data_IF_049609115546
#
_entry.id   IF_049609115546
#
_cell.length_a   1.000
_cell.length_b   1.000
_cell.length_c   1.000
_cell.angle_alpha   90.00
_cell.angle_beta   90.00
_cell.angle_gamma   90.00
#
_symmetry.space_group_name_H-M   'P 1'
#
loop_
_entity.id
_entity.type
_entity.pdbx_description
1 polymer ?
#
# COMPACT_ATOMS: atom_id res chain seq x y z
N UNK A 1 -37.07 -20.54 -0.43
CA UNK A 1 -36.04 -19.90 -1.70
C UNK A 1 -35.20 -20.52 -2.39
N UNK A 2 -35.05 -20.09 -3.21
CA UNK A 2 -34.42 -21.19 -4.46
C UNK A 2 -33.35 -20.44 -4.66
N UNK A 3 -31.76 -20.83 -4.74
CA UNK A 3 -30.41 -20.37 -5.29
C UNK A 3 -30.61 -20.52 -6.47
N UNK A 4 -30.16 -19.04 -7.31
CA UNK A 4 -30.46 -19.40 -8.86
C UNK A 4 -28.70 -19.14 -9.25
N UNK A 5 -27.88 -18.31 -8.84
CA UNK A 5 -26.98 -18.18 -9.17
C UNK A 5 -25.69 -17.57 -8.06
N UNK A 6 -24.55 -18.09 -8.29
CA UNK A 6 -23.14 -16.88 -8.11
C UNK A 6 -23.00 -16.21 -8.30
N UNK A 7 -22.34 -14.89 -8.18
CA UNK A 7 -21.95 -13.67 -8.70
C UNK A 7 -20.96 -13.50 -7.96
N UNK A 8 -19.35 -13.40 -8.31
CA UNK A 8 -18.38 -13.04 -8.34
C UNK A 8 -17.57 -12.07 -8.26
N UNK A 9 -16.86 -11.19 -7.21
CA UNK A 9 -16.82 -9.67 -7.18
C UNK A 9 -14.76 -9.92 -6.99
N UNK A 10 -14.28 -10.67 -7.20
CA UNK A 10 -12.75 -11.08 -6.90
C UNK A 10 -12.96 -12.48 -5.94
N UNK A 11 -12.72 -11.82 -4.57
CA UNK A 11 -12.76 -12.38 -3.41
C UNK A 11 -14.15 -12.79 -2.78
N UNK A 12 -14.90 -11.44 -3.40
CA UNK A 12 -16.42 -11.61 -1.82
C UNK A 12 -16.98 -12.21 -3.55
N UNK A 13 -18.15 -13.00 -2.87
CA UNK A 13 -18.97 -14.21 -3.79
C UNK A 13 -20.28 -13.26 -3.42
N UNK A 14 -21.62 -13.23 -3.89
CA UNK A 14 -22.84 -13.12 -3.62
C UNK A 14 -23.36 -14.09 -4.65
N UNK A 15 -24.92 -14.84 -3.16
CA UNK A 15 -25.49 -15.99 -3.72
C UNK A 15 -26.83 -15.35 -4.17
N UNK A 16 -27.42 -15.43 -5.72
CA UNK A 16 -28.26 -14.86 -5.82
C UNK A 16 -29.42 -15.82 -5.43
N UNK A 17 -30.26 -15.35 -4.50
CA UNK A 17 -31.63 -16.18 -4.55
C UNK A 17 -33.06 -15.59 -4.90
N UNK A 18 -34.24 -16.47 -5.25
CA UNK A 18 -35.38 -16.12 -5.47
C UNK A 18 -36.29 -16.86 -4.47
N UNK A 19 -37.29 -16.37 -3.92
CA UNK A 19 -38.33 -16.45 -3.31
C UNK A 19 -39.25 -17.57 -4.33
N UNK A 20 -40.03 -18.75 -4.06
CA UNK A 20 -40.71 -19.26 -4.85
C UNK A 20 -42.10 -19.20 -4.98
N UNK A 21 -42.49 -18.35 -3.71
CA UNK A 21 -44.01 -17.45 -3.37
C UNK A 21 -44.11 -16.30 -4.39
N UNK A 22 -43.30 -15.21 -4.11
CA UNK A 22 -43.40 -14.24 -4.05
C UNK A 22 -42.60 -13.77 -5.52
N UNK A 23 -41.78 -14.19 -6.11
CA UNK A 23 -40.40 -13.94 -7.08
C UNK A 23 -39.59 -12.83 -6.81
N UNK A 24 -40.00 -12.60 -5.34
CA UNK A 24 -38.75 -11.54 -4.08
C UNK A 24 -37.55 -12.05 -4.87
N UNK A 25 -35.99 -11.64 -5.74
CA UNK A 25 -34.75 -11.88 -5.99
C UNK A 25 -33.95 -10.91 -4.87
N UNK A 26 -33.00 -11.61 -4.25
CA UNK A 26 -31.90 -10.59 -3.60
C UNK A 26 -30.53 -11.59 -3.32
N UNK A 27 -29.65 -11.12 -3.70
CA UNK A 27 -28.16 -11.13 -3.45
C UNK A 27 -27.44 -11.01 -1.98
N UNK A 28 -26.83 -11.94 -1.68
CA UNK A 28 -26.69 -12.29 -0.12
C UNK A 28 -25.04 -12.66 -0.53
N UNK A 29 -24.14 -11.27 -0.51
CA UNK A 29 -23.14 -11.30 -0.21
C UNK A 29 -22.25 -11.77 1.66
N UNK A 30 -20.99 -12.13 0.32
CA UNK A 30 -20.32 -12.94 1.67
C UNK A 30 -19.57 -11.53 2.50
N UNK A 31 -19.38 -10.77 1.73
CA UNK A 31 -19.32 -9.67 2.74
C UNK A 31 -20.10 -8.41 2.32
N UNK A 32 -20.62 -7.66 3.46
CA UNK A 32 -21.68 -6.31 3.01
C UNK A 32 -20.83 -5.81 2.30
N UNK A 33 -20.98 -5.30 1.08
CA UNK A 33 -20.20 -4.22 -0.23
C UNK A 33 -20.74 -2.53 0.46
N UNK A 34 -21.50 -2.26 1.60
CA UNK A 34 -21.29 -1.30 2.22
C UNK A 34 -21.08 -0.64 3.73
N UNK A 35 -20.47 -2.24 3.84
CA UNK A 35 -19.37 -1.58 5.52
C UNK A 35 -18.09 -0.81 5.17
N UNK A 36 -18.48 -0.27 6.08
CA UNK A 36 -17.18 0.64 6.24
C UNK A 36 -15.32 0.26 6.47
N UNK A 37 -15.51 -1.07 6.44
CA UNK A 37 -14.30 -1.98 6.99
C UNK A 37 -13.58 -1.94 5.05
N UNK A 38 -12.45 -2.40 5.91
CA UNK A 38 -11.74 -3.03 4.11
C UNK A 38 -11.95 -3.83 3.65
N UNK A 39 -12.25 -4.05 2.71
CA UNK A 39 -12.95 -5.00 2.10
C UNK A 39 -11.95 -6.07 1.49
N UNK A 40 -12.61 -7.40 1.40
CA UNK A 40 -11.90 -8.60 1.36
C UNK A 40 -11.10 -8.74 0.28
N UNK A 41 -11.14 -7.87 -0.92
CA UNK A 41 -9.95 -8.29 -2.17
C UNK A 41 -8.85 -7.10 -1.69
N UNK A 42 -9.26 -5.62 -0.82
CA UNK A 42 -8.24 -4.64 -0.49
C UNK A 42 -7.84 -5.36 0.75
N UNK A 43 -7.99 -6.04 1.04
CA UNK A 43 -7.40 -7.16 2.00
C UNK A 43 -6.22 -7.95 2.29
N UNK A 44 -7.02 -9.08 0.85
CA UNK A 44 -6.12 -9.75 0.55
C UNK A 44 -4.72 -9.40 -0.06
N UNK A 45 -5.09 -8.20 -1.20
CA UNK A 45 -4.01 -7.64 -1.82
C UNK A 45 -3.16 -6.97 -0.69
N UNK A 46 -3.79 -6.02 0.36
CA UNK A 46 -2.90 -6.06 1.19
C UNK A 46 -1.66 -6.92 2.27
N UNK A 47 -2.60 -8.17 2.52
CA UNK A 47 -1.74 -9.18 3.12
C UNK A 47 -0.66 -9.57 2.57
N UNK A 48 -0.52 -9.72 1.11
CA UNK A 48 0.28 -10.65 0.49
C UNK A 48 1.14 -9.59 0.29
N UNK A 49 0.97 -8.55 -0.12
CA UNK A 49 1.87 -7.04 -0.16
C UNK A 49 2.56 -7.07 1.28
N UNK A 50 2.19 -7.21 2.53
CA UNK A 50 2.96 -7.20 3.64
C UNK A 50 3.53 -8.31 3.90
N UNK A 51 3.72 -9.40 3.14
CA UNK A 51 4.47 -10.22 3.14
C UNK A 51 5.18 -10.35 1.89
N UNK A 52 5.67 -9.45 1.36
CA UNK A 52 6.67 -8.83 0.00
C UNK A 52 6.11 -10.08 -1.08
N UNK A 53 5.15 -10.60 -1.33
CA UNK A 53 4.40 -11.30 -2.45
C UNK A 53 3.87 -10.05 -3.56
N UNK A 54 4.15 -10.62 -4.67
CA UNK A 54 2.88 -10.15 -5.68
C UNK A 54 2.07 -11.06 -5.91
N UNK A 55 1.35 -10.28 -7.33
CA UNK A 55 -0.05 -11.04 -7.86
C UNK A 55 -0.05 -12.55 -7.72
N UNK A 56 1.43 -12.88 -8.71
CA UNK A 56 1.59 -14.35 -9.47
C UNK A 56 1.48 -15.03 -7.32
N UNK A 57 1.99 -14.30 -6.40
CA UNK A 57 2.05 -15.35 -5.55
C UNK A 57 0.64 -15.48 -4.78
N UNK A 58 -0.08 -14.08 -4.69
CA UNK A 58 -1.75 -14.47 -4.25
C UNK A 58 -2.38 -15.26 -5.10
N UNK A 59 -1.80 -15.01 -6.79
CA UNK A 59 -2.39 -16.30 -7.60
C UNK A 59 -2.06 -18.01 -7.04
N UNK A 60 -1.18 -18.16 -7.53
CA UNK A 60 -0.83 -19.52 -6.55
C UNK A 60 -1.35 -19.80 -5.57
N UNK A 61 -1.43 -19.05 -4.32
CA UNK A 61 -1.86 -19.14 -2.97
C UNK A 61 -3.13 -20.01 -3.11
N UNK A 62 -4.30 -18.80 -3.61
CA UNK A 62 -5.36 -19.08 -3.84
C UNK A 62 -5.49 -20.06 -4.61
N UNK A 63 -4.89 -20.32 -5.80
CA UNK A 63 -5.23 -22.00 -6.63
C UNK A 63 -4.93 -23.01 -5.68
N UNK A 64 -3.74 -23.04 -5.05
CA UNK A 64 -3.49 -24.24 -4.12
C UNK A 64 -4.63 -24.47 -2.96
N UNK A 65 -5.47 -23.51 -3.03
CA UNK A 65 -6.96 -23.56 -1.98
C UNK A 65 -7.97 -23.73 -2.51
N UNK A 66 -8.01 -24.16 -3.92
CA UNK A 66 -8.79 -23.67 -4.63
C UNK A 66 -9.75 -22.87 -4.58
N UNK A 67 -9.31 -21.49 -4.69
CA UNK A 67 -10.04 -20.69 -4.14
C UNK A 67 -9.96 -19.70 -5.54
N UNK A 68 -10.76 -19.28 -6.62
CA UNK A 68 -10.82 -19.00 -7.66
C UNK A 68 -9.87 -17.30 -7.45
N UNK A 69 -8.85 -17.30 -8.31
CA UNK A 69 -7.99 -15.85 -7.60
C UNK A 69 -9.17 -14.70 -8.21
N UNK A 70 -8.18 -13.47 -7.46
CA UNK A 70 -8.31 -12.02 -8.48
C UNK A 70 -8.17 -12.14 -9.75
N UNK A 71 -8.57 -11.48 -10.71
CA UNK A 71 -8.02 -10.56 -12.45
C UNK A 71 -7.23 -9.91 -11.61
N UNK A 72 -5.90 -9.96 -12.96
CA UNK A 72 -4.82 -9.31 -12.61
C UNK A 72 -5.53 -7.69 -12.68
N UNK A 73 -6.49 -7.23 -13.67
CA UNK A 73 -7.22 -6.11 -13.18
C UNK A 73 -7.43 -5.36 -11.88
N UNK A 74 -8.24 -6.58 -11.39
CA UNK A 74 -8.56 -6.30 -9.97
C UNK A 74 -7.88 -5.89 -9.17
N UNK A 75 -6.52 -6.86 -8.97
CA UNK A 75 -5.51 -6.72 -8.17
C UNK A 75 -4.77 -5.80 -8.42
N UNK A 76 -4.70 -5.34 -9.78
CA UNK A 76 -4.13 -3.72 -10.12
C UNK A 76 -4.47 -3.01 -9.17
N UNK A 77 -6.19 -2.58 -9.41
CA UNK A 77 -7.01 -1.79 -9.12
C UNK A 77 -6.39 -1.76 -7.64
N UNK A 78 -6.75 -3.29 -6.36
CA UNK A 78 -6.50 -2.63 -5.23
C UNK A 78 -5.43 -2.21 -4.87
N UNK A 79 -4.09 -3.11 -5.59
CA UNK A 79 -2.84 -2.59 -5.17
C UNK A 79 -2.50 -1.02 -5.28
N UNK A 80 -3.26 -0.14 -6.61
CA UNK A 80 -3.10 1.33 -6.39
C UNK A 80 -3.66 2.00 -5.48
N UNK A 81 -5.05 1.69 -4.90
CA UNK A 81 -5.46 1.90 -3.63
C UNK A 81 -4.58 1.84 -2.76
N UNK A 82 -4.05 0.47 -2.36
CA UNK A 82 -3.16 0.34 -1.55
C UNK A 82 -1.85 1.20 -1.58
N UNK A 83 -1.16 1.83 -2.70
CA UNK A 83 -0.22 1.95 -2.94
C UNK A 83 -0.24 3.62 -2.70
N UNK A 84 -1.20 4.59 -3.19
CA UNK A 84 -1.59 6.10 -3.00
C UNK A 84 -2.19 6.26 -1.56
N UNK A 85 -2.45 5.12 -0.40
CA UNK A 85 -3.11 5.62 0.98
C UNK A 85 -1.49 5.20 1.45
N UNK A 86 -0.51 4.49 1.39
CA UNK A 86 0.75 4.10 1.87
C UNK A 86 1.36 5.81 1.70
N UNK A 87 1.68 6.14 -0.02
CA UNK A 87 2.52 7.34 -0.02
C UNK A 87 1.71 8.52 0.83
N UNK A 88 0.63 8.95 1.08
CA UNK A 88 0.22 9.76 1.77
C UNK A 88 0.56 9.53 3.08
N UNK A 89 -0.11 8.38 3.53
CA UNK A 89 0.48 8.07 5.07
C UNK A 89 2.44 8.47 5.42
N UNK A 90 2.91 7.96 4.31
CA UNK A 90 4.67 8.29 4.74
C UNK A 90 4.55 9.79 4.33
N UNK A 91 4.07 10.58 3.39
CA UNK A 91 4.20 12.37 3.14
C UNK A 91 3.87 12.82 4.61
N UNK A 92 2.76 12.04 5.35
CA UNK A 92 2.48 12.84 6.99
C UNK A 92 3.58 12.29 7.89
N UNK A 93 3.93 11.09 8.00
CA UNK A 93 4.58 10.85 9.14
C UNK A 93 6.07 11.41 8.89
N UNK A 94 6.64 11.69 7.78
CA UNK A 94 7.81 12.10 7.26
C UNK A 94 8.09 13.73 7.66
N UNK A 95 6.95 14.41 7.52
CA UNK A 95 6.42 15.81 7.79
C UNK A 95 6.31 15.90 9.47
N UNK A 96 5.52 15.49 10.38
CA UNK A 96 5.68 14.49 11.61
C UNK A 96 7.10 14.61 12.11
N UNK A 97 7.83 13.52 11.29
CA UNK A 97 9.28 13.34 12.15
C UNK A 97 9.97 14.78 11.96
N UNK A 98 9.64 15.35 10.55
CA UNK A 98 10.43 16.57 10.08
C UNK A 98 10.41 17.67 11.56
N UNK A 99 8.92 17.72 12.01
CA UNK A 99 8.42 18.61 12.80
C UNK A 99 8.93 18.21 14.23
N UNK A 100 9.44 17.09 14.46
CA UNK A 100 9.80 16.59 15.92
C UNK A 100 11.31 17.27 15.78
N UNK A 101 11.89 17.11 14.32
CA UNK A 101 13.47 16.93 14.55
C UNK A 101 13.84 18.50 14.74
N UNK A 102 12.68 19.28 14.39
CA UNK A 102 12.70 20.68 13.81
C UNK A 102 12.58 21.37 15.65
N UNK A 103 11.35 21.03 16.44
CA UNK A 103 11.42 21.34 17.86
C UNK A 103 12.99 21.06 18.28
N UNK A 104 13.34 19.88 18.66
CA UNK A 104 14.65 19.66 19.08
C UNK A 104 15.67 20.45 19.02
N UNK A 105 16.04 21.27 17.65
CA UNK A 105 17.06 22.18 16.84
C UNK A 105 16.53 22.87 17.52
N UNK A 106 15.83 23.92 17.88
CA UNK A 106 15.17 25.28 18.27
C UNK A 106 15.46 25.12 19.81
N UNK A 107 14.87 23.72 20.79
CA UNK A 107 15.41 23.81 22.49
C UNK A 107 16.83 23.53 22.23
N UNK A 108 17.48 23.45 21.57
CA UNK A 108 19.25 23.19 21.46
C UNK A 108 19.61 24.55 21.12
N UNK A 109 19.03 25.81 20.85
CA UNK A 109 19.42 26.89 20.17
C UNK A 109 20.69 27.05 18.66
N UNK A 110 19.65 25.48 18.43
CA UNK A 110 20.57 25.43 16.91
C UNK A 110 19.90 26.10 15.59
N UNK A 111 19.88 28.17 16.08
CA UNK A 111 19.16 28.18 14.99
C UNK A 111 20.23 29.26 13.84
N UNK A 112 20.15 28.86 12.92
CA UNK A 112 21.10 29.66 11.82
C UNK A 112 21.37 30.92 11.97
N UNK A 113 22.04 31.40 10.92
CA UNK A 113 22.11 33.24 10.97
C UNK A 113 21.07 34.12 9.86
N UNK A 114 19.86 33.37 9.52
CA UNK A 114 19.14 33.69 8.99
C UNK A 114 17.67 33.51 9.62
N UNK A 115 18.08 32.77 11.07
CA UNK A 115 16.98 32.85 12.19
C UNK A 115 16.23 31.47 11.75
N UNK A 116 16.35 30.75 10.99
CA UNK A 116 15.94 28.81 10.87
C UNK A 116 16.70 27.79 11.40
N UNK A 117 15.73 27.18 11.92
CA UNK A 117 16.69 25.64 13.00
C UNK A 117 17.80 25.09 11.89
N UNK A 118 18.37 25.08 12.19
CA UNK A 118 19.49 24.08 11.46
C UNK A 118 19.81 22.35 12.11
N UNK A 119 19.25 22.04 11.05
CA UNK A 119 19.17 20.28 11.07
C UNK A 119 20.06 19.52 11.03
N UNK A 120 20.97 18.87 11.94
CA UNK A 120 21.78 17.47 11.06
C UNK A 120 21.31 16.72 11.09
N UNK A 121 21.07 15.95 10.01
CA UNK A 121 20.54 15.04 8.91
C UNK A 121 21.41 14.05 8.60
N UNK A 122 21.22 12.88 8.34
CA UNK A 122 21.72 11.64 7.44
C UNK A 122 21.50 11.40 6.23
N UNK A 123 22.35 11.44 5.02
CA UNK A 123 21.52 11.30 3.70
C UNK A 123 22.39 10.03 3.54
N UNK A 124 21.53 9.07 2.66
CA UNK A 124 21.66 7.90 2.78
C UNK A 124 21.21 7.39 1.03
N UNK A 125 21.39 6.85 0.20
CA UNK A 125 20.73 6.93 -1.32
C UNK A 125 21.79 6.13 -2.33
N UNK A 126 21.05 5.33 -2.99
CA UNK A 126 21.07 4.40 -3.86
C UNK A 126 20.73 4.42 -5.17
N UNK A 127 21.34 3.73 -6.27
CA UNK A 127 20.83 3.63 -7.62
C UNK A 127 20.60 2.54 -8.09
N UNK A 128 19.67 1.84 -8.00
CA UNK A 128 19.36 0.33 -8.69
C UNK A 128 19.79 -0.15 -9.50
N UNK A 129 20.65 -1.50 -9.49
CA UNK A 129 21.82 -1.96 -10.12
C UNK A 129 21.08 -3.05 -10.67
N UNK A 130 21.69 -3.05 -12.70
CA UNK A 130 20.75 -3.63 -13.45
C UNK A 130 21.95 -5.13 -13.70
N UNK A 131 21.75 -6.08 -13.34
CA UNK A 131 22.83 -7.49 -13.36
C UNK A 131 22.94 -8.18 -14.72
N UNK A 132 22.46 -7.35 -16.20
CA UNK A 132 22.36 -7.67 -17.38
C UNK A 132 23.95 -7.19 -18.20
N UNK A 133 24.74 -8.52 -17.96
CA UNK A 133 26.27 -8.28 -18.12
C UNK A 133 27.02 -7.40 -17.96
N UNK A 134 26.77 -6.23 -17.41
CA UNK A 134 27.40 -4.79 -17.10
C UNK A 134 26.90 -4.04 -16.17
N UNK A 135 27.72 -3.84 -15.13
CA UNK A 135 27.12 -3.79 -14.05
C UNK A 135 26.65 -2.48 -13.85
N UNK A 136 25.86 -2.09 -14.66
CA UNK A 136 25.22 -0.15 -15.01
C UNK A 136 24.53 -0.36 -13.68
N UNK A 137 24.03 0.96 -13.23
CA UNK A 137 23.45 2.03 -12.44
C UNK A 137 22.26 2.47 -13.48
N UNK A 138 21.02 1.98 -12.36
CA UNK A 138 20.11 2.24 -13.80
C UNK A 138 19.68 3.60 -13.68
N UNK A 139 18.67 4.60 -14.27
CA UNK A 139 17.95 5.72 -14.30
C UNK A 139 17.04 6.05 -12.98
N UNK A 140 16.45 4.88 -12.66
CA UNK A 140 15.90 5.05 -11.03
C UNK A 140 16.53 4.27 -9.81
N UNK A 141 16.55 5.43 -8.69
CA UNK A 141 17.11 5.61 -7.84
C UNK A 141 16.41 6.37 -6.30
N UNK A 142 16.90 5.84 -5.29
CA UNK A 142 16.14 6.32 -4.16
C UNK A 142 17.24 7.21 -3.17
N UNK A 143 16.42 8.03 -2.49
CA UNK A 143 17.74 8.94 -1.37
C UNK A 143 16.64 9.04 -0.02
N UNK A 144 17.19 8.76 1.11
CA UNK A 144 16.38 9.17 2.05
C UNK A 144 17.33 9.94 2.95
N UNK A 145 16.44 10.97 3.56
CA UNK A 145 17.24 12.28 4.51
C UNK A 145 16.75 11.69 5.80
N UNK A 146 17.59 11.16 6.80
CA UNK A 146 16.74 10.77 8.34
C UNK A 146 17.50 12.01 9.41
N UNK A 147 16.46 12.16 10.33
CA UNK A 147 16.66 12.76 11.34
C UNK A 147 18.25 12.68 11.95
N UNK A 148 18.93 13.39 12.69
CA UNK A 148 20.26 13.02 13.27
C UNK A 148 19.59 12.29 14.99
N UNK A 149 18.61 13.18 15.17
CA UNK A 149 18.00 12.69 17.01
C UNK A 149 17.33 11.50 16.75
N UNK A 150 15.90 12.19 16.32
CA UNK A 150 14.89 11.24 16.15
C UNK A 150 15.22 9.62 15.66
N UNK A 151 16.32 9.87 14.61
CA UNK A 151 16.46 8.53 13.39
C UNK A 151 15.53 8.46 13.04
N UNK A 152 14.73 9.06 12.54
CA UNK A 152 13.32 9.01 11.47
C UNK A 152 13.49 9.44 10.29
N UNK A 153 12.90 8.68 9.23
CA UNK A 153 12.83 9.39 7.88
C UNK A 153 12.15 10.58 7.75
N UNK A 154 12.87 11.67 7.40
CA UNK A 154 12.03 13.31 7.34
C UNK A 154 12.28 13.32 5.84
N UNK A 155 12.47 12.56 4.64
CA UNK A 155 12.29 12.92 3.79
C UNK A 155 12.51 11.72 2.73
N UNK A 156 11.83 11.08 1.67
CA UNK A 156 12.05 10.07 0.48
C UNK A 156 11.95 10.57 -0.82
N UNK A 157 13.14 10.79 -1.61
CA UNK A 157 13.06 11.11 -2.75
C UNK A 157 12.91 9.90 -3.97
N UNK A 158 12.34 9.51 -4.57
CA UNK A 158 12.86 8.29 -5.42
C UNK A 158 12.54 9.19 -6.89
N UNK A 159 13.35 8.39 -7.59
CA UNK A 159 13.84 9.22 -9.39
C UNK A 159 12.88 7.54 -9.94
N UNK A 160 11.99 7.52 -10.82
CA UNK A 160 11.70 6.38 -11.67
C UNK A 160 11.89 6.57 -12.71
N UNK A 161 12.40 5.94 -13.79
CA UNK A 161 12.36 6.41 -14.99
C UNK A 161 11.36 6.12 -16.18
#
# INVERSE_FOLDING_TARGET
>A
MKIMSEVRKGLNSGISMKCEMCNFQEIIWTEDPHNEKMPVNTAAVSGILKIGGGFANLEEFLSTLDIPPLSSKTYQKEHNTIATAREKVAEIEMYSAAMEEKQLAVQAGEIGPDGFPTLTVVVDGCWAKRSYRNNYSSLSGAAAIVGFRTKKVIYMGVRNR
#
